data_IF_700950777747
#
_entry.id   IF_700950777747
#
_cell.length_a   1.000
_cell.length_b   1.000
_cell.length_c   1.000
_cell.angle_alpha   90.00
_cell.angle_beta   90.00
_cell.angle_gamma   90.00
#
_symmetry.space_group_name_H-M   'P 1'
#
loop_
_entity.id
_entity.type
_entity.pdbx_description
1 polymer ?
#
# COMPACT_ATOMS: atom_id res chain seq x y z
N UNK A 1 -26.45 35.94 -27.51
CA UNK A 1 -26.78 35.49 -25.95
C UNK A 1 -25.90 34.57 -25.69
N UNK A 2 -24.91 35.46 -24.51
CA UNK A 2 -24.01 34.62 -24.22
C UNK A 2 -24.43 34.07 -22.75
N UNK A 3 -24.72 32.40 -23.08
CA UNK A 3 -24.96 31.34 -21.87
C UNK A 3 -23.82 31.33 -21.40
N UNK A 4 -23.64 31.69 -19.54
CA UNK A 4 -22.76 31.67 -18.89
C UNK A 4 -23.12 30.59 -18.23
N UNK A 5 -23.00 29.45 -18.52
CA UNK A 5 -22.82 28.62 -17.60
C UNK A 5 -21.83 28.18 -16.50
N UNK A 6 -22.31 28.16 -15.29
CA UNK A 6 -21.80 27.38 -14.32
C UNK A 6 -21.17 26.40 -14.26
N UNK A 7 -19.73 26.46 -14.43
CA UNK A 7 -19.38 24.92 -14.54
C UNK A 7 -18.88 24.17 -13.23
N UNK A 8 -19.77 23.31 -12.34
CA UNK A 8 -19.42 22.47 -11.31
C UNK A 8 -18.61 21.71 -11.56
N UNK A 9 -17.25 21.93 -10.45
CA UNK A 9 -16.17 21.11 -10.42
C UNK A 9 -17.03 19.56 -10.85
N UNK A 10 -16.45 18.57 -11.60
CA UNK A 10 -16.63 17.25 -11.14
C UNK A 10 -16.00 17.18 -9.71
N UNK A 11 -16.55 16.32 -8.50
CA UNK A 11 -16.08 15.39 -7.42
C UNK A 11 -15.54 14.05 -8.12
N UNK A 12 -14.36 14.23 -8.43
CA UNK A 12 -14.19 12.41 -8.55
C UNK A 12 -13.86 11.92 -7.21
N UNK A 13 -14.73 11.40 -6.69
CA UNK A 13 -15.13 10.57 -5.03
C UNK A 13 -13.97 9.61 -6.16
N UNK A 14 -12.90 9.16 -5.55
CA UNK A 14 -12.25 8.12 -5.86
C UNK A 14 -13.35 7.28 -5.50
N UNK A 15 -13.25 5.89 -6.49
CA UNK A 15 -13.69 4.34 -6.18
C UNK A 15 -12.91 3.74 -5.23
N UNK A 16 -12.70 3.54 -4.09
CA UNK A 16 -12.09 2.72 -3.48
C UNK A 16 -12.50 1.48 -3.25
N UNK A 17 -12.31 0.54 -3.99
CA UNK A 17 -12.41 -1.17 -4.22
C UNK A 17 -11.22 -1.52 -4.22
N UNK A 18 -11.40 -1.83 -2.37
CA UNK A 18 -10.28 -2.57 -1.83
C UNK A 18 -10.30 -3.71 -2.39
N UNK A 19 -9.13 -4.19 -2.09
CA UNK A 19 -8.45 -5.88 -2.08
C UNK A 19 -8.65 -6.41 -0.71
N UNK A 20 -9.18 -7.36 -0.45
CA UNK A 20 -8.80 -8.06 0.61
C UNK A 20 -7.64 -8.24 1.80
N UNK A 21 -6.44 -8.55 0.81
CA UNK A 21 -5.43 -8.41 1.24
C UNK A 21 -5.00 -6.93 1.55
N UNK A 22 -5.52 -5.71 1.12
CA UNK A 22 -5.42 -5.16 1.27
C UNK A 22 -5.36 -4.38 2.79
N UNK A 23 -6.39 -5.05 3.67
CA UNK A 23 -7.17 -4.75 4.51
C UNK A 23 -6.30 -5.61 5.48
N UNK A 24 -5.55 -6.53 5.25
CA UNK A 24 -4.81 -7.61 6.37
C UNK A 24 -3.44 -6.31 7.24
N UNK A 25 -3.81 -6.84 8.46
CA UNK A 25 -2.53 -6.09 9.07
C UNK A 25 -0.80 -6.54 8.53
N UNK A 26 -0.46 -5.60 8.34
CA UNK A 26 1.34 -6.61 8.43
C UNK A 26 1.76 -7.02 9.72
N UNK A 27 2.33 -8.51 10.01
CA UNK A 27 2.95 -8.53 11.15
C UNK A 27 4.17 -7.48 11.97
N UNK A 28 3.74 -6.56 12.92
CA UNK A 28 4.97 -5.87 13.55
C UNK A 28 5.99 -6.63 14.29
N UNK A 29 6.05 -7.62 14.78
CA UNK A 29 6.87 -8.89 15.19
C UNK A 29 7.52 -9.30 13.67
N UNK A 30 8.88 -8.88 13.86
CA UNK A 30 9.95 -8.93 13.02
C UNK A 30 10.84 -10.20 13.66
N UNK A 31 11.41 -10.98 12.48
CA UNK A 31 11.99 -12.34 12.82
C UNK A 31 12.94 -12.00 13.21
N UNK A 32 13.72 -13.01 14.18
CA UNK A 32 15.03 -12.58 15.18
C UNK A 32 15.61 -13.66 14.65
N UNK A 33 17.04 -13.21 14.62
CA UNK A 33 18.22 -14.22 14.81
C UNK A 33 17.88 -15.44 15.59
N UNK A 34 18.15 -16.68 15.27
CA UNK A 34 17.89 -18.12 16.63
C UNK A 34 19.38 -17.94 17.15
N UNK A 35 20.42 -17.63 16.11
CA UNK A 35 22.05 -17.87 16.79
C UNK A 35 22.73 -17.28 15.80
N UNK A 36 24.15 -17.41 15.57
CA UNK A 36 25.45 -16.95 15.02
C UNK A 36 25.34 -17.71 13.62
N UNK A 37 24.43 -18.48 13.17
CA UNK A 37 25.55 -19.71 12.22
C UNK A 37 24.33 -19.25 10.82
N UNK A 38 25.23 -19.46 9.62
CA UNK A 38 24.40 -18.70 8.39
C UNK A 38 22.83 -19.44 8.31
N UNK A 39 22.36 -21.10 8.99
CA UNK A 39 21.16 -21.61 8.94
C UNK A 39 20.06 -20.81 9.74
N UNK A 40 20.65 -19.85 10.90
CA UNK A 40 19.83 -18.95 11.79
C UNK A 40 19.44 -17.76 10.82
N UNK A 41 20.45 -17.03 9.79
CA UNK A 41 20.26 -16.36 9.13
C UNK A 41 19.19 -16.21 7.74
N UNK A 42 19.59 -17.55 7.54
CA UNK A 42 19.00 -18.06 6.04
C UNK A 42 16.92 -18.23 6.75
N UNK A 43 17.02 -19.20 8.13
CA UNK A 43 15.53 -19.04 8.56
C UNK A 43 15.14 -17.77 8.77
N UNK A 44 15.40 -16.75 9.19
CA UNK A 44 14.99 -15.46 9.22
C UNK A 44 14.79 -14.25 8.35
N UNK A 45 15.65 -14.98 7.09
CA UNK A 45 15.63 -14.24 5.37
C UNK A 45 14.53 -14.79 4.69
N UNK A 46 14.21 -15.97 5.06
CA UNK A 46 12.90 -16.57 4.13
C UNK A 46 11.97 -16.86 4.94
N UNK A 47 11.81 -16.10 6.64
CA UNK A 47 10.61 -15.47 7.25
C UNK A 47 10.45 -14.20 6.91
N UNK A 48 11.34 -13.10 6.96
CA UNK A 48 10.91 -11.57 6.52
C UNK A 48 10.83 -12.03 5.24
N UNK A 49 10.65 -12.50 4.16
CA UNK A 49 10.16 -12.51 2.38
C UNK A 49 8.79 -12.29 2.54
N UNK A 50 8.38 -14.10 3.44
CA UNK A 50 7.26 -14.54 3.23
C UNK A 50 6.45 -12.96 3.97
N UNK A 51 7.19 -12.07 5.24
CA UNK A 51 5.87 -11.02 5.67
C UNK A 51 6.16 -10.31 4.42
N UNK A 52 6.94 -9.87 3.92
CA UNK A 52 7.36 -8.91 2.92
C UNK A 52 6.38 -9.18 1.73
N UNK A 53 5.93 -10.38 1.35
CA UNK A 53 4.73 -10.77 0.13
C UNK A 53 3.19 -10.14 0.95
N UNK A 54 3.02 -10.29 1.75
CA UNK A 54 1.93 -10.20 2.77
C UNK A 54 1.80 -8.63 2.39
N UNK A 55 2.84 -7.34 2.59
CA UNK A 55 2.68 -6.40 3.33
C UNK A 55 2.96 -5.58 1.77
N UNK A 56 3.22 -5.78 0.70
CA UNK A 56 3.88 -5.11 -0.26
C UNK A 56 2.92 -4.93 -1.30
N UNK A 57 1.87 -6.02 -1.24
CA UNK A 57 0.36 -5.27 -1.66
C UNK A 57 -0.35 -4.44 -1.33
N UNK A 58 -0.45 -3.90 0.12
CA UNK A 58 -0.68 -3.02 0.95
C UNK A 58 0.45 -1.00 0.76
N UNK A 59 1.07 -1.54 0.90
CA UNK A 59 2.10 -0.39 0.46
C UNK A 59 2.38 -0.15 -0.54
N UNK A 60 2.37 -0.72 -1.82
CA UNK A 60 1.74 -0.63 -3.73
C UNK A 60 0.43 0.37 -3.49
N UNK A 61 -0.52 -0.16 -2.96
CA UNK A 61 -1.91 0.48 -3.19
C UNK A 61 -1.74 1.58 -2.31
N UNK A 62 -1.07 1.80 -1.32
CA UNK A 62 -1.10 3.24 -0.24
C UNK A 62 -0.36 4.30 -1.02
N UNK A 63 0.83 3.48 -1.93
CA UNK A 63 1.58 4.74 -2.66
C UNK A 63 1.10 5.62 -3.77
N UNK A 64 0.04 4.48 -4.73
CA UNK A 64 -0.87 4.59 -5.54
C UNK A 64 -1.61 5.91 -4.89
N UNK A 65 -2.52 5.11 -4.06
CA UNK A 65 -3.51 6.45 -3.52
C UNK A 65 -2.84 8.26 -2.77
N UNK A 66 -1.56 8.11 -2.81
CA UNK A 66 -0.69 8.97 -2.26
C UNK A 66 -0.40 10.11 -3.71
N UNK A 67 -0.26 9.01 -4.54
CA UNK A 67 0.31 9.58 -5.79
C UNK A 67 -0.94 10.35 -6.70
N UNK A 68 -2.29 9.40 -6.57
CA UNK A 68 -3.40 10.33 -7.37
C UNK A 68 -4.13 11.37 -6.39
N UNK A 69 -3.90 11.65 -5.34
CA UNK A 69 -4.60 12.64 -4.36
C UNK A 69 -3.64 13.71 -4.49
N UNK A 70 -2.07 13.24 -5.11
CA UNK A 70 -1.36 14.67 -5.59
C UNK A 70 -1.19 14.98 -6.93
N UNK A 71 -2.15 14.29 -7.87
CA UNK A 71 -2.24 14.67 -9.59
C UNK A 71 -3.62 15.59 -9.13
N UNK A 72 -4.53 14.72 -8.36
CA UNK A 72 -5.88 15.44 -8.33
C UNK A 72 -5.89 16.51 -7.55
N UNK A 73 -4.87 17.33 -6.85
CA UNK A 73 -4.63 18.86 -5.81
C UNK A 73 -3.52 19.28 -6.51
N UNK A 74 -3.38 19.06 -7.84
CA UNK A 74 -3.02 20.00 -8.93
C UNK A 74 -3.78 20.76 -9.76
#
# INVERSE_FOLDING_TARGET
MITSGCSTKVQIKPNENYQENQLTLCPVTLPRLAGPTGNDFDAALKAYRQMYTDCAARHNALVGIIRQRKELAQ
#
